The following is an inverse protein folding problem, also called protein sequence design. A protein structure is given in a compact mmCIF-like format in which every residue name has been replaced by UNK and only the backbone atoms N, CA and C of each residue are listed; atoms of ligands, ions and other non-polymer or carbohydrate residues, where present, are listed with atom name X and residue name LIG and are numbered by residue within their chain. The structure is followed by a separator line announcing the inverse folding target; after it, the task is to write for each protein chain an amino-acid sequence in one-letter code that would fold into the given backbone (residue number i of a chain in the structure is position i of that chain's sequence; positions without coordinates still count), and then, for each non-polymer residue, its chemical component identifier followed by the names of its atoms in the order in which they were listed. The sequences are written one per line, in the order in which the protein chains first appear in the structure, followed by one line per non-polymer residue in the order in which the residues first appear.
data_IF_493617446408
#
_entry.id   IF_493617446408
#
_cell.length_a   1.000
_cell.length_b   1.000
_cell.length_c   1.000
_cell.angle_alpha   90.00
_cell.angle_beta   90.00
_cell.angle_gamma   90.00
#
_symmetry.space_group_name_H-M   'P 1'
#
loop_
_entity.id
_entity.type
_entity.pdbx_description
1 polymer ?
#
# COMPACT_ATOMS: atom_id res chain seq x y z
N UNK A 1 -15.17 -12.76 -11.87
CA UNK A 1 -14.89 -12.03 -14.00
C UNK A 1 -13.94 -12.01 -14.97
N UNK A 2 -12.80 -12.83 -15.38
CA UNK A 2 -11.73 -12.76 -15.97
C UNK A 2 -12.10 -10.96 -16.39
N UNK A 3 -10.83 -10.05 -16.47
CA UNK A 3 -10.40 -8.91 -17.12
C UNK A 3 -10.18 -9.21 -18.07
N UNK A 4 -9.46 -10.23 -18.69
CA UNK A 4 -8.76 -10.19 -19.76
C UNK A 4 -9.65 -11.25 -20.65
N UNK A 5 -10.03 -10.89 -22.04
CA UNK A 5 -9.88 -11.85 -23.10
C UNK A 5 -8.76 -12.02 -23.90
N UNK A 6 -7.99 -11.23 -24.08
CA UNK A 6 -7.05 -11.00 -25.27
C UNK A 6 -5.67 -11.33 -24.04
N UNK A 7 -4.48 -12.15 -25.00
CA UNK A 7 -3.35 -11.56 -24.59
C UNK A 7 -2.75 -10.29 -24.91
N UNK A 8 -1.97 -9.46 -23.82
CA UNK A 8 -1.21 -8.03 -23.84
C UNK A 8 -0.03 -8.45 -24.73
N UNK A 9 0.08 -9.65 -25.17
CA UNK A 9 1.44 -9.83 -25.94
C UNK A 9 1.61 -9.76 -27.19
N UNK A 10 0.31 -10.96 -27.74
CA UNK A 10 0.01 -10.95 -28.97
C UNK A 10 -1.23 -11.04 -29.40
N UNK A 11 -2.71 -10.28 -28.34
CA UNK A 11 -3.62 -9.78 -29.22
C UNK A 11 -4.43 -11.79 -29.29
N UNK A 12 -3.68 -12.87 -29.02
CA UNK A 12 -4.58 -13.90 -29.05
C UNK A 12 -5.84 -14.14 -27.99
N UNK A 13 -6.51 -15.10 -28.52
CA UNK A 13 -7.79 -15.65 -27.27
C UNK A 13 -7.01 -15.84 -25.54
N UNK A 14 -7.56 -15.88 -24.76
CA UNK A 14 -6.86 -16.03 -23.43
C UNK A 14 -8.14 -17.40 -23.29
N UNK A 15 -7.42 -18.59 -22.50
CA UNK A 15 -8.26 -19.41 -22.03
C UNK A 15 -7.32 -20.11 -20.90
N UNK A 16 -7.99 -21.04 -20.28
CA UNK A 16 -7.89 -21.77 -18.39
C UNK A 16 -7.44 -22.98 -18.78
N UNK A 17 -5.98 -22.77 -18.46
CA UNK A 17 -4.97 -24.33 -18.27
C UNK A 17 -4.60 -24.62 -16.80
N UNK A 18 -4.45 -25.59 -16.90
CA UNK A 18 -3.54 -26.36 -15.29
C UNK A 18 -2.06 -26.04 -15.49
N UNK A 19 -1.62 -25.08 -14.78
CA UNK A 19 0.06 -24.53 -14.68
C UNK A 19 0.37 -24.38 -13.30
N UNK A 20 1.36 -25.67 -13.13
CA UNK A 20 1.90 -25.06 -11.64
C UNK A 20 0.78 -25.72 -10.79
N UNK A 21 -0.28 -26.11 -11.14
CA UNK A 21 -1.06 -26.98 -9.68
C UNK A 21 -2.50 -26.03 -9.73
N UNK A 22 -2.63 -25.08 -10.67
CA UNK A 22 -3.62 -24.08 -10.42
C UNK A 22 -4.53 -24.13 -11.83
N UNK A 23 -5.64 -23.45 -12.46
CA UNK A 23 -6.11 -22.85 -13.24
C UNK A 23 -5.45 -21.66 -13.59
N UNK A 24 -4.85 -21.34 -14.82
CA UNK A 24 -4.07 -20.29 -15.17
C UNK A 24 -5.11 -19.36 -16.67
N UNK A 25 -4.95 -18.26 -16.40
CA UNK A 25 -5.34 -18.17 -17.61
C UNK A 25 -4.40 -17.67 -18.67
N UNK A 26 -4.29 -18.17 -19.89
CA UNK A 26 -3.14 -18.55 -19.99
C UNK A 26 -3.18 -17.92 -21.75
N UNK A 27 -2.17 -17.75 -22.73
CA UNK A 27 -2.50 -17.34 -23.83
C UNK A 27 -2.84 -18.68 -24.72
N UNK A 28 -3.87 -18.64 -25.77
CA UNK A 28 -4.09 -19.96 -26.69
C UNK A 28 -3.35 -20.12 -27.60
N UNK A 29 -2.30 -19.43 -28.19
CA UNK A 29 -1.05 -19.38 -28.65
C UNK A 29 0.03 -19.85 -27.78
N UNK A 30 0.69 -21.13 -28.22
CA UNK A 30 1.21 -22.11 -27.64
C UNK A 30 2.93 -21.58 -27.43
N UNK A 31 3.18 -21.03 -28.93
CA UNK A 31 4.27 -19.74 -29.04
C UNK A 31 4.52 -18.52 -28.34
N UNK A 32 3.49 -17.74 -27.93
CA UNK A 32 3.55 -16.71 -27.24
C UNK A 32 4.25 -17.03 -25.43
N UNK A 33 3.46 -17.98 -24.90
CA UNK A 33 3.89 -18.57 -23.76
C UNK A 33 3.68 -17.54 -22.32
N UNK A 34 2.62 -16.75 -22.51
CA UNK A 34 2.46 -16.02 -21.93
C UNK A 34 1.48 -16.59 -20.80
N UNK A 35 1.33 -16.00 -19.57
CA UNK A 35 0.68 -17.02 -18.19
C UNK A 35 -0.06 -15.46 -17.44
N UNK A 36 -1.41 -15.34 -17.47
CA UNK A 36 -1.78 -14.73 -16.09
C UNK A 36 -1.27 -14.89 -14.73
N UNK A 37 -0.84 -14.57 -14.01
CA UNK A 37 -0.11 -15.36 -12.75
C UNK A 37 -1.05 -14.59 -11.56
N UNK A 38 -1.71 -13.83 -11.44
CA UNK A 38 -2.61 -12.84 -10.49
C UNK A 38 -1.76 -12.67 -9.55
N UNK A 39 -0.55 -12.60 -9.35
CA UNK A 39 0.18 -12.37 -8.31
C UNK A 39 -0.34 -10.64 -7.63
N UNK A 40 -0.45 -10.81 -6.38
CA UNK A 40 -0.95 -9.63 -5.35
C UNK A 40 0.20 -8.18 -6.12
N UNK A 41 -0.54 -7.10 -6.02
CA UNK A 41 -0.01 -5.63 -6.57
C UNK A 41 0.47 -5.56 -5.42
N UNK A 42 2.00 -4.83 -5.31
CA UNK A 42 2.87 -4.60 -4.00
C UNK A 42 2.73 -2.94 -3.83
N UNK A 43 1.93 -2.46 -2.85
CA UNK A 43 1.74 -0.96 -2.43
C UNK A 43 2.53 -0.69 -0.97
N UNK A 44 2.88 0.16 -0.71
CA UNK A 44 3.92 0.49 0.18
C UNK A 44 2.90 1.36 1.06
N UNK A 45 3.00 1.27 3.01
CA UNK A 45 1.92 1.65 3.55
C UNK A 45 2.99 2.55 4.51
N UNK A 46 2.55 3.98 4.68
CA UNK A 46 3.41 4.51 5.72
C UNK A 46 2.77 5.00 7.27
N UNK A 47 3.13 4.17 8.70
CA UNK A 47 2.92 4.94 9.51
C UNK A 47 3.74 6.52 9.66
N UNK A 48 3.49 7.41 9.59
CA UNK A 48 3.69 8.48 9.95
C UNK A 48 3.53 9.16 11.31
N UNK A 49 4.87 9.00 11.82
CA UNK A 49 5.00 9.71 12.80
C UNK A 49 5.82 11.39 13.00
N UNK A 50 5.02 12.29 13.24
CA UNK A 50 5.69 13.32 13.41
C UNK A 50 6.14 14.19 14.18
N UNK A 51 7.36 14.12 14.38
CA UNK A 51 8.78 14.42 15.29
C UNK A 51 8.21 15.78 15.70
N UNK A 52 7.93 17.11 15.37
CA UNK A 52 7.55 17.93 15.77
C UNK A 52 6.12 18.61 16.33
N UNK A 53 5.41 17.47 16.22
CA UNK A 53 3.68 17.44 16.60
C UNK A 53 3.81 16.15 17.67
N UNK A 54 4.87 16.51 18.62
CA UNK A 54 4.61 15.55 19.56
C UNK A 54 4.31 13.98 19.37
N UNK A 55 4.89 13.56 18.62
CA UNK A 55 5.00 12.23 17.94
C UNK A 55 3.62 11.42 17.52
N UNK A 56 2.87 12.45 17.22
CA UNK A 56 1.59 11.85 16.52
C UNK A 56 1.56 11.24 15.40
N UNK A 57 0.70 10.55 15.36
CA UNK A 57 0.55 10.18 13.73
C UNK A 57 -0.36 10.23 13.05
N UNK A 58 0.35 10.46 11.91
CA UNK A 58 -0.94 11.09 10.82
C UNK A 58 -1.64 10.00 10.03
N UNK A 59 -2.80 10.48 10.39
CA UNK A 59 -4.09 9.31 9.28
C UNK A 59 -4.66 10.23 8.50
N UNK A 60 -4.68 10.03 7.36
CA UNK A 60 -5.28 10.68 5.70
C UNK A 60 -6.81 9.95 5.27
N UNK A 61 -7.39 10.97 4.77
CA UNK A 61 -8.57 10.40 4.27
C UNK A 61 -8.54 10.99 2.88
N UNK A 62 -7.95 9.86 1.77
CA UNK A 62 -8.45 9.91 0.40
C UNK A 62 -9.33 10.75 0.05
N UNK A 63 -9.52 11.84 -1.14
CA UNK A 63 -10.46 12.77 -1.78
C UNK A 63 -11.91 11.74 -2.21
N UNK A 64 -11.20 10.66 -2.62
CA UNK A 64 -12.48 9.88 -3.04
C UNK A 64 -13.13 9.06 -2.32
N UNK A 65 -12.62 9.05 -1.28
CA UNK A 65 -13.53 8.60 0.19
C UNK A 65 -14.56 9.08 0.97
N UNK A 66 -15.67 8.73 1.01
CA UNK A 66 -16.78 9.61 2.74
C UNK A 66 -15.89 9.67 3.63
N UNK A 67 -16.44 11.20 4.19
CA UNK A 67 -16.28 11.77 5.13
C UNK A 67 -16.24 10.91 6.54
N UNK A 68 -15.32 10.94 7.20
CA UNK A 68 -14.86 10.32 8.40
C UNK A 68 -14.25 8.78 8.34
N UNK A 69 -13.78 8.70 7.00
CA UNK A 69 -12.55 7.71 6.66
C UNK A 69 -11.18 7.63 6.57
N UNK A 70 -10.33 7.69 7.73
CA UNK A 70 -8.92 7.92 8.10
C UNK A 70 -8.52 6.16 7.59
N UNK A 71 -6.83 6.56 7.00
CA UNK A 71 -6.44 4.99 6.83
C UNK A 71 -4.93 6.07 6.60
N UNK A 72 -3.88 4.89 7.13
CA UNK A 72 -2.31 5.31 6.41
C UNK A 72 -2.07 5.79 5.18
N UNK A 73 -1.09 6.88 5.08
CA UNK A 73 -0.47 7.22 3.39
C UNK A 73 -0.14 5.80 3.04
N UNK A 74 -0.41 5.73 1.50
CA UNK A 74 -0.72 4.40 0.45
C UNK A 74 -0.17 4.60 -0.92
N UNK A 75 1.02 3.88 -1.40
CA UNK A 75 0.88 4.27 -2.95
C UNK A 75 1.61 3.02 -3.16
N UNK A 76 1.17 3.01 -5.23
CA UNK A 76 1.98 1.48 -5.30
C UNK A 76 3.51 1.97 -5.35
N UNK A 77 4.13 0.69 -5.41
CA UNK A 77 5.43 0.21 -5.77
C UNK A 77 6.13 0.41 -7.34
N UNK A 78 6.74 0.97 -7.73
CA UNK A 78 6.98 1.41 -9.32
C UNK A 78 8.35 0.20 -9.64
N UNK A 79 8.48 0.32 -10.48
CA UNK A 79 9.03 -0.60 -11.63
C UNK A 79 10.57 0.04 -10.79
N UNK A 80 11.76 -0.97 -10.97
CA UNK A 80 12.82 -1.05 -9.93
C UNK A 80 12.85 0.09 -9.04
N UNK A 81 12.20 0.56 -8.38
CA UNK A 81 11.95 1.38 -6.76
C UNK A 81 12.31 0.13 -5.73
N UNK A 82 13.16 0.40 -4.99
CA UNK A 82 13.28 0.53 -3.56
C UNK A 82 12.10 0.47 -2.70
N UNK A 83 11.23 -0.03 -1.93
CA UNK A 83 10.32 -0.27 -1.60
C UNK A 83 10.16 0.92 -0.37
N UNK A 84 11.35 0.94 0.30
CA UNK A 84 11.77 2.18 1.46
C UNK A 84 12.10 3.28 0.60
N UNK A 85 12.67 3.34 -0.37
CA UNK A 85 12.39 4.67 -1.32
C UNK A 85 11.21 5.04 -1.77
N UNK A 86 10.18 3.69 -1.95
CA UNK A 86 8.51 4.49 -2.44
C UNK A 86 8.42 4.70 -1.30
N UNK A 87 8.01 4.31 -0.07
CA UNK A 87 7.71 4.69 1.31
C UNK A 87 7.54 6.36 1.07
N UNK A 88 9.04 6.62 1.36
CA UNK A 88 9.20 8.29 1.35
C UNK A 88 8.92 9.12 0.11
N UNK A 89 9.03 8.43 -0.90
CA UNK A 89 8.22 9.19 -1.76
C UNK A 89 6.74 9.65 -1.91
N UNK A 90 5.95 8.66 -1.48
CA UNK A 90 4.66 8.61 -1.14
C UNK A 90 4.28 9.89 0.28
N UNK A 91 5.49 9.47 0.86
CA UNK A 91 4.89 10.75 2.21
C UNK A 91 5.14 12.25 2.02
N UNK A 92 6.66 11.94 1.11
CA UNK A 92 6.62 13.35 0.10
C UNK A 92 5.98 14.43 -0.62
N UNK A 93 5.20 13.00 -1.36
CA UNK A 93 4.17 14.09 -2.24
C UNK A 93 2.91 14.29 -1.73
N UNK A 94 2.39 13.21 -0.87
CA UNK A 94 1.24 13.02 -0.32
C UNK A 94 1.11 14.13 0.77
N UNK A 95 1.86 14.53 1.16
CA UNK A 95 2.24 15.30 2.65
C UNK A 95 3.16 15.96 2.70
N UNK A 96 4.39 16.22 1.91
CA UNK A 96 5.09 17.53 2.06
C UNK A 96 6.30 17.07 3.12
N UNK A 97 6.05 16.15 3.67
CA UNK A 97 7.22 16.32 5.06
C UNK A 97 8.03 15.30 4.68
N UNK A 98 9.21 16.09 5.07
CA UNK A 98 10.64 15.24 5.36
C UNK A 98 10.53 13.80 6.57
N UNK A 99 10.60 12.74 5.48
CA UNK A 99 10.67 11.46 6.15
C UNK A 99 12.71 11.44 6.88
N UNK A 100 12.80 11.18 8.25
CA UNK A 100 13.71 11.33 9.19
C UNK A 100 14.43 9.67 9.21
N UNK A 101 13.69 9.07 9.43
CA UNK A 101 13.86 7.49 9.37
C UNK A 101 12.51 6.57 9.13
N UNK A 102 13.26 5.30 8.59
CA UNK A 102 11.94 4.65 7.70
C UNK A 102 12.68 2.97 8.47
N UNK A 103 11.40 2.63 8.45
CA UNK A 103 11.91 1.38 9.28
C UNK A 103 10.92 0.23 9.20
N UNK A 104 10.85 -1.20 8.50
CA UNK A 104 10.48 -1.94 7.89
C UNK A 104 9.11 -2.28 9.44
N UNK A 105 7.93 -2.32 9.71
CA UNK A 105 6.73 -2.87 10.33
C UNK A 105 6.56 -4.28 9.95
N UNK A 106 6.21 -4.64 8.89
CA UNK A 106 5.89 -5.87 8.31
C UNK A 106 5.29 -6.08 6.66
N UNK A 107 4.59 -7.44 6.32
CA UNK A 107 4.18 -7.40 4.86
C UNK A 107 2.75 -8.06 5.04
N UNK A 108 1.95 -7.56 4.60
CA UNK A 108 0.68 -7.80 5.11
C UNK A 108 -0.28 -8.32 3.79
N UNK A 109 -0.99 -9.41 3.92
CA UNK A 109 -1.84 -9.36 2.46
C UNK A 109 -2.99 -9.15 2.63
N UNK A 110 -3.79 -8.56 1.41
CA UNK A 110 -4.74 -7.77 1.30
C UNK A 110 -5.73 -8.61 0.16
N UNK A 111 -6.22 -9.53 0.81
CA UNK A 111 -6.88 -9.95 -0.64
C UNK A 111 -8.15 -9.53 -1.17
N UNK A 112 -8.84 -8.35 -0.35
CA UNK A 112 -10.28 -8.23 -0.80
C UNK A 112 -9.72 -7.34 -2.56
N UNK A 113 -8.58 -6.92 -2.31
CA UNK A 113 -7.80 -6.27 -3.59
C UNK A 113 -6.87 -6.95 -4.68
N UNK A 114 -6.36 -7.95 -3.86
CA UNK A 114 -5.36 -8.76 -4.63
C UNK A 114 -3.90 -7.71 -4.28
N UNK A 115 -4.14 -6.99 -3.50
CA UNK A 115 -2.53 -6.65 -3.16
C UNK A 115 -2.03 -6.80 -1.75
N UNK A 116 -0.41 -6.58 -1.76
CA UNK A 116 0.30 -6.88 -0.47
C UNK A 116 0.67 -5.50 -0.08
N UNK A 117 0.66 -5.40 1.09
CA UNK A 117 1.14 -4.47 1.75
C UNK A 117 2.41 -4.20 2.42
N UNK A 118 3.38 -3.48 1.94
CA UNK A 118 4.66 -3.26 2.79
C UNK A 118 4.29 -1.94 3.49
N UNK A 119 4.48 -2.74 4.77
CA UNK A 119 3.90 -1.50 6.05
C UNK A 119 5.05 -0.84 6.59
N UNK A 120 5.85 0.23 6.83
CA UNK A 120 7.35 1.03 7.16
C UNK A 120 6.15 1.97 8.03
N UNK A 121 7.14 2.01 9.78
CA UNK A 121 7.42 3.58 10.25
C UNK A 121 8.05 4.39 9.59
N UNK A 122 7.51 5.47 9.23
CA UNK A 122 8.12 6.75 9.16
C UNK A 122 8.11 7.90 10.16
N UNK A 123 9.32 8.28 11.09
CA UNK A 123 9.46 9.06 11.28
C UNK A 123 9.88 10.29 10.38
N UNK A 124 8.81 11.52 11.15
CA UNK A 124 9.18 12.76 9.50
C UNK A 124 9.06 13.80 10.24
N UNK A 125 8.77 15.19 9.67
CA UNK A 125 9.11 16.53 10.37
C UNK A 125 8.91 17.62 9.25
N UNK A 126 8.34 18.50 9.48
CA UNK A 126 7.97 19.63 8.09
C UNK A 126 6.65 20.20 8.59
N UNK A 127 6.04 20.82 7.62
CA UNK A 127 4.95 21.66 7.17
C UNK A 127 3.75 20.49 6.75
N UNK A 128 2.77 19.94 6.94
CA UNK A 128 2.01 19.09 6.17
C UNK A 128 0.86 20.09 5.73
N UNK A 129 1.42 19.64 3.95
CA UNK A 129 0.41 19.85 3.12
C UNK A 129 0.21 18.66 2.05
N UNK A 130 -1.03 18.82 1.85
CA UNK A 130 -1.97 17.70 1.36
C UNK A 130 -1.98 17.88 -0.04
N UNK A 131 -1.59 16.59 -1.21
CA UNK A 131 -1.56 17.14 -2.21
C UNK A 131 -3.15 16.81 -2.84
N UNK A 132 -3.66 16.52 -4.44
CA UNK A 132 -4.83 16.66 -4.29
C UNK A 132 -5.54 15.42 -4.17
N UNK A 133 -4.99 13.98 -3.64
CA UNK A 133 -5.32 12.88 -3.73
C UNK A 133 -5.86 12.72 -2.06
N UNK A 134 -5.71 13.70 -1.10
CA UNK A 134 -5.80 13.49 -0.06
C UNK A 134 -6.83 15.04 0.36
N UNK A 135 -7.91 14.78 1.08
CA UNK A 135 -8.91 15.55 1.28
C UNK A 135 -9.00 16.42 2.20
N UNK A 136 -8.13 15.61 3.68
CA UNK A 136 -8.00 15.94 5.39
C UNK A 136 -7.00 15.21 5.95
N UNK A 137 -6.61 15.63 6.99
CA UNK A 137 -5.76 14.77 7.64
C UNK A 137 -6.11 14.88 9.16
N UNK A 138 -5.94 13.70 9.73
CA UNK A 138 -5.70 13.66 11.61
C UNK A 138 -4.26 13.79 12.10
N UNK A 139 -3.84 13.97 13.32
CA UNK A 139 -2.98 13.79 13.88
C UNK A 139 -3.49 13.15 15.68
N UNK A 140 -3.25 11.92 15.65
CA UNK A 140 -3.59 10.87 16.59
C UNK A 140 -1.99 10.59 17.58
N UNK A 141 -2.18 10.67 18.72
CA UNK A 141 -1.30 10.88 19.86
C UNK A 141 -1.55 8.63 19.64
N UNK A 142 -0.26 8.26 19.59
CA UNK A 142 -0.22 6.73 19.62
C UNK A 142 -0.94 6.15 20.70
N UNK A 143 -0.71 6.41 21.50
CA UNK A 143 -1.57 5.90 22.84
C UNK A 143 -3.47 6.11 22.33
N UNK A 144 -3.90 6.72 21.28
CA UNK A 144 -5.17 6.90 20.80
C UNK A 144 -5.44 6.39 20.38
N UNK A 145 -4.27 6.16 19.23
CA UNK A 145 -4.05 5.58 18.12
C UNK A 145 -4.91 4.28 18.19
N UNK A 146 -5.80 3.61 17.71
CA UNK A 146 -6.61 2.65 17.09
C UNK A 146 -6.26 1.89 15.97
N UNK A 147 -5.91 0.70 16.33
CA UNK A 147 -5.80 -0.21 14.89
C UNK A 147 -7.36 -0.76 14.57
N UNK A 148 -7.66 -1.05 12.77
CA UNK A 148 -8.91 -1.61 12.52
C UNK A 148 -8.46 -2.82 11.77
N UNK A 149 -9.68 -3.63 11.51
CA UNK A 149 -9.07 -5.67 11.54
C UNK A 149 -9.01 -5.56 9.97
N UNK A 150 -8.50 -4.51 9.08
CA UNK A 150 -8.52 -4.62 7.86
C UNK A 150 -6.89 -4.41 7.16
N UNK A 151 -6.54 -4.85 5.54
CA UNK A 151 -5.84 -3.80 5.17
C UNK A 151 -4.17 -3.43 5.75
N UNK A 152 -4.33 -2.18 6.12
CA UNK A 152 -3.36 -1.22 6.96
C UNK A 152 -3.70 -0.91 8.33
N UNK A 153 -4.74 -1.19 8.65
CA UNK A 153 -4.79 -1.70 10.04
C UNK A 153 -4.30 -2.61 10.93
N UNK A 154 -3.97 -3.53 10.10
CA UNK A 154 -2.75 -5.08 10.85
C UNK A 154 -1.11 -4.47 11.10
N UNK A 155 -0.76 -3.04 10.22
CA UNK A 155 0.72 -2.83 10.44
C UNK A 155 0.47 -1.86 11.62
N UNK A 156 -0.77 -1.12 11.94
CA UNK A 156 -0.75 -0.58 13.41
C UNK A 156 -1.08 -0.78 14.24
N UNK A 157 -1.67 -1.94 14.29
CA UNK A 157 -1.35 -2.82 15.38
C UNK A 157 -0.63 -3.77 16.08
N UNK A 158 0.08 -4.10 14.99
CA UNK A 158 1.69 -4.24 15.24
C UNK A 158 2.26 -3.49 15.40
N UNK A 159 2.64 -2.35 14.88
CA UNK A 159 3.56 -1.52 15.29
C UNK A 159 2.97 -0.87 17.03
N UNK A 160 2.05 -0.90 17.12
CA UNK A 160 1.47 -0.27 18.45
C UNK A 160 2.18 -1.49 19.60
N UNK A 161 1.88 -2.88 19.02
CA UNK A 161 2.31 -3.88 20.09
C UNK A 161 3.85 -3.89 20.11
N UNK A 162 4.82 -3.65 19.53
CA UNK A 162 5.98 -3.29 19.71
C UNK A 162 6.33 -2.14 20.48
N UNK A 163 5.69 -1.42 20.30
CA UNK A 163 6.29 -0.12 21.22
C UNK A 163 5.70 -0.21 22.60
N UNK A 164 5.25 -1.59 23.33
CA UNK A 164 4.91 -1.96 24.63
C UNK A 164 5.90 -2.26 24.95
N UNK A 165 6.60 -2.85 24.65
CA UNK A 165 7.92 -4.19 24.76
C UNK A 165 9.29 -2.77 25.02
#
# INVERSE_FOLDING_TARGET
MNRYRYCPCCGSPLEEFPIAGALRLTCADMRCGWVFWDNPVPIVAAIIQCEDRDGAVLLARNAAWEEGKFALVTGFLERHEDPAEAVVREVREETALEALEVALVGLYPFERKNELILAYHVRARGEIVLNEELAEFRLIPPDQLKAWDFGTGLAVRDWLAGRRG
#
